data_IF_279764153097
#
_entry.id   IF_279764153097
#
_cell.length_a   1.000
_cell.length_b   1.000
_cell.length_c   1.000
_cell.angle_alpha   90.00
_cell.angle_beta   90.00
_cell.angle_gamma   90.00
#
_symmetry.space_group_name_H-M   'P 1'
#
loop_
_entity.id
_entity.type
_entity.pdbx_description
1 polymer ?
#
# COMPACT_ATOMS: atom_id res chain seq x y z
N UNK A 1 6.96 -1.37 0.04
CA UNK A 1 5.48 -1.77 -0.58
C UNK A 1 4.92 0.02 -0.54
N UNK A 2 5.87 1.13 0.39
CA UNK A 2 5.69 2.28 0.47
C UNK A 2 6.38 2.95 -1.18
N UNK A 3 7.27 2.46 -1.01
CA UNK A 3 8.24 2.41 -2.28
C UNK A 3 7.69 2.25 -3.58
N UNK A 4 7.09 1.58 -3.81
CA UNK A 4 6.73 0.79 -5.17
C UNK A 4 5.43 1.47 -5.17
N UNK A 5 4.72 1.96 -3.86
CA UNK A 5 3.18 2.94 -4.13
C UNK A 5 4.06 4.36 -4.92
N UNK A 6 5.20 4.64 -4.66
CA UNK A 6 5.53 6.30 -4.71
C UNK A 6 6.06 6.23 -6.44
N UNK A 7 6.53 5.34 -6.41
CA UNK A 7 7.25 5.09 -7.74
C UNK A 7 6.00 4.37 -9.14
N UNK A 8 5.09 3.96 -8.63
CA UNK A 8 3.93 4.01 -9.39
C UNK A 8 2.89 5.70 -9.39
N UNK A 9 3.04 6.69 -8.66
CA UNK A 9 2.89 7.62 -8.31
C UNK A 9 1.22 7.67 -8.12
N UNK A 10 1.34 6.71 -6.84
CA UNK A 10 -0.32 5.98 -6.47
C UNK A 10 -0.04 6.95 -5.06
N UNK A 11 1.47 7.05 -4.10
CA UNK A 11 1.57 8.35 -3.26
C UNK A 11 2.61 9.04 -3.29
N UNK A 12 2.28 10.28 -2.66
CA UNK A 12 3.14 11.04 -3.01
C UNK A 12 3.94 11.54 -1.38
N UNK A 13 5.14 11.96 -2.05
CA UNK A 13 6.16 12.55 -0.36
C UNK A 13 5.43 12.50 0.30
N UNK A 14 4.65 13.27 0.71
CA UNK A 14 3.99 14.06 1.76
C UNK A 14 2.71 13.14 2.74
N UNK A 15 2.52 11.87 1.90
CA UNK A 15 1.59 10.90 1.94
C UNK A 15 2.10 9.59 2.53
N UNK A 16 3.54 9.82 2.35
CA UNK A 16 4.50 8.55 2.73
C UNK A 16 5.48 9.50 4.14
N UNK A 17 5.65 10.17 4.36
CA UNK A 17 5.97 11.16 5.50
C UNK A 17 4.59 11.05 6.55
N UNK A 18 4.42 9.29 7.11
CA UNK A 18 3.37 10.06 8.18
C UNK A 18 3.75 10.09 9.39
N UNK A 19 4.64 11.14 9.40
CA UNK A 19 5.02 11.41 11.16
C UNK A 19 5.28 9.98 11.88
N UNK A 20 5.54 10.91 13.05
CA UNK A 20 5.51 9.43 13.99
C UNK A 20 4.75 8.38 14.04
N UNK A 21 3.44 8.12 13.55
CA UNK A 21 2.38 6.74 13.76
C UNK A 21 3.49 5.73 13.91
N UNK A 22 2.53 4.89 14.60
CA UNK A 22 2.86 3.73 14.96
C UNK A 22 2.88 2.66 13.58
N UNK A 23 3.59 1.55 13.84
CA UNK A 23 3.04 0.91 12.61
C UNK A 23 1.91 0.23 11.69
N UNK A 24 1.09 0.21 13.18
CA UNK A 24 -0.29 -0.17 12.88
C UNK A 24 -1.07 1.24 11.97
N UNK A 25 -0.85 2.31 12.76
CA UNK A 25 -1.45 3.50 11.98
C UNK A 25 -0.94 3.91 10.71
N UNK A 26 0.32 3.65 10.30
CA UNK A 26 1.10 3.95 9.35
C UNK A 26 0.11 2.43 7.77
N UNK A 27 0.04 1.65 8.26
CA UNK A 27 -0.78 0.63 7.85
C UNK A 27 -1.97 0.86 7.19
N UNK A 28 -3.26 1.28 8.17
CA UNK A 28 -4.34 2.28 7.97
C UNK A 28 -4.24 3.16 7.06
N UNK A 29 -3.32 4.31 7.55
CA UNK A 29 -3.67 5.20 6.68
C UNK A 29 -2.87 5.43 5.06
N UNK A 30 -2.29 4.12 4.73
CA UNK A 30 -1.75 3.62 3.68
C UNK A 30 -2.81 3.00 2.68
N UNK A 31 -3.37 2.15 3.34
CA UNK A 31 -5.04 1.46 2.98
C UNK A 31 -6.10 2.33 3.10
N UNK A 32 -6.44 2.95 3.61
CA UNK A 32 -7.23 4.23 3.39
C UNK A 32 -7.33 5.12 2.28
N UNK A 33 -5.98 5.94 2.26
CA UNK A 33 -5.19 6.40 0.97
C UNK A 33 -5.22 6.19 -0.40
N UNK A 34 -5.31 4.51 -0.30
CA UNK A 34 -5.41 3.64 -1.50
C UNK A 34 -6.40 3.86 -2.00
N UNK A 35 -7.84 3.36 -0.73
CA UNK A 35 -8.89 2.78 -0.88
C UNK A 35 -9.42 4.32 -1.69
N UNK A 36 -9.25 5.61 -1.08
CA UNK A 36 -9.46 6.52 -1.58
C UNK A 36 -9.31 7.05 -2.91
N UNK A 37 -8.18 6.61 -3.55
CA UNK A 37 -7.82 6.74 -5.16
C UNK A 37 -8.29 5.61 -5.93
N UNK A 38 -8.98 4.95 -5.24
CA UNK A 38 -9.87 4.46 -6.35
C UNK A 38 -8.91 2.90 -6.79
N UNK A 39 -9.90 1.93 -7.70
CA UNK A 39 -9.50 0.25 -8.02
C UNK A 39 -8.20 0.37 -8.82
N UNK A 40 -7.63 1.34 -9.43
CA UNK A 40 -6.38 1.25 -10.31
C UNK A 40 -5.32 1.57 -8.68
N UNK A 41 -5.59 2.37 -7.97
CA UNK A 41 -4.73 2.41 -6.94
C UNK A 41 -4.50 1.38 -5.97
N UNK A 42 -6.01 0.51 -5.90
CA UNK A 42 -5.90 -0.79 -5.35
C UNK A 42 -5.18 -2.18 -6.26
N UNK A 43 -4.92 -1.80 -7.24
CA UNK A 43 -4.89 -3.24 -8.22
C UNK A 43 -3.17 -2.65 -8.03
N UNK A 44 -2.40 -1.81 -8.42
CA UNK A 44 -1.32 -1.34 -7.83
C UNK A 44 -0.77 -2.04 -6.43
N UNK A 45 -1.46 -1.91 -5.87
CA UNK A 45 -1.08 -2.00 -4.08
C UNK A 45 -1.05 -3.92 -3.69
N UNK A 46 -2.44 -4.30 -4.43
CA UNK A 46 -2.43 -5.83 -4.35
C UNK A 46 -1.07 -6.53 -5.28
N UNK A 47 -1.27 -5.60 -6.40
CA UNK A 47 0.41 -6.59 -7.46
C UNK A 47 1.56 -6.40 -6.31
N UNK A 48 1.85 -4.85 -5.63
CA UNK A 48 3.18 -4.60 -4.76
C UNK A 48 3.27 -5.55 -4.24
N UNK A 49 2.07 -6.16 -3.01
CA UNK A 49 2.15 -6.84 -1.98
C UNK A 49 1.94 -8.42 -2.44
N UNK A 50 1.84 -8.82 -3.33
CA UNK A 50 2.06 -10.18 -3.86
C UNK A 50 3.30 -10.36 -4.21
N UNK A 51 4.15 -9.05 -5.32
CA UNK A 51 5.62 -9.64 -5.16
C UNK A 51 6.16 -9.19 -4.07
N UNK A 52 5.96 -8.54 -3.01
CA UNK A 52 6.91 -8.37 -1.73
C UNK A 52 6.82 -9.60 -0.68
N UNK A 53 5.62 -9.52 -1.00
CA UNK A 53 5.38 -10.61 0.82
C UNK A 53 4.05 -11.62 -0.06
N UNK A 54 5.00 -12.92 -0.67
CA UNK A 54 4.07 -13.83 -1.75
C UNK A 54 3.30 -14.71 -0.42
N UNK A 55 3.62 -15.31 0.66
CA UNK A 55 3.05 -15.56 1.81
C UNK A 55 1.79 -15.11 2.34
N UNK A 56 2.00 -13.55 2.45
CA UNK A 56 0.86 -12.47 3.28
C UNK A 56 -0.36 -13.08 1.95
N UNK A 57 0.36 -12.81 0.31
CA UNK A 57 -0.85 -13.02 -0.68
C UNK A 57 -1.46 -14.20 -0.47
N UNK A 58 -0.79 -15.33 -0.09
CA UNK A 58 -1.51 -16.53 0.16
C UNK A 58 -2.86 -16.69 1.23
N UNK A 59 -1.95 -15.61 2.41
CA UNK A 59 -2.84 -15.68 3.40
C UNK A 59 -3.82 -14.98 3.51
N UNK A 60 -4.22 -13.98 2.36
CA UNK A 60 -5.09 -12.75 1.93
C UNK A 60 -5.83 -13.25 0.62
N UNK A 61 -5.57 -14.63 0.47
CA UNK A 61 -6.17 -15.15 -1.21
C UNK A 61 -5.91 -14.07 -1.95
N UNK A 62 -5.08 -13.69 -2.52
CA UNK A 62 -5.06 -12.50 -3.58
C UNK A 62 -4.30 -12.96 -4.81
N UNK A 63 -4.23 -14.22 -4.79
CA UNK A 63 -3.44 -14.86 -6.10
C UNK A 63 -4.59 -16.42 -6.05
#
# INVERSE_FOLDING_TARGET
LLDKMLENKVMNDGEIELGPLNQGEKVRAVVDMVRKKGSKASSVFIAALCELDPCLAEDLKLK
#
